data_IF_582734630006
#
_entry.id   IF_582734630006
#
_cell.length_a   1.000
_cell.length_b   1.000
_cell.length_c   1.000
_cell.angle_alpha   90.00
_cell.angle_beta   90.00
_cell.angle_gamma   90.00
#
_symmetry.space_group_name_H-M   'P 1'
#
loop_
_entity.id
_entity.type
_entity.pdbx_description
1 polymer ?
#
# COMPACT_ATOMS: atom_id res chain seq x y z
N UNK A 1 -3.17 -38.59 -3.30
CA UNK A 1 -3.15 -37.35 -3.66
C UNK A 1 -2.90 -37.33 -4.75
N UNK A 2 -3.88 -36.03 -5.33
CA UNK A 2 -3.52 -35.47 -6.42
C UNK A 2 -2.52 -34.66 -6.59
N UNK A 3 -1.67 -34.97 -7.48
CA UNK A 3 0.04 -33.79 -7.30
C UNK A 3 -0.27 -33.08 -8.04
N UNK A 4 -1.03 -32.33 -8.07
CA UNK A 4 -2.01 -31.42 -9.18
C UNK A 4 -0.09 -30.03 -9.19
N UNK A 5 0.76 -30.04 -8.27
CA UNK A 5 1.82 -28.99 -8.18
C UNK A 5 2.73 -29.19 -9.44
N UNK A 6 3.20 -31.03 -9.04
CA UNK A 6 4.19 -31.26 -9.95
C UNK A 6 3.82 -31.46 -11.31
N UNK A 7 2.41 -31.89 -11.66
CA UNK A 7 1.57 -32.01 -12.96
C UNK A 7 1.65 -30.41 -13.90
N UNK A 8 1.63 -29.81 -12.96
CA UNK A 8 1.21 -28.15 -13.27
C UNK A 8 3.10 -27.76 -13.77
N UNK A 9 3.96 -27.81 -12.86
CA UNK A 9 4.68 -27.05 -13.15
C UNK A 9 5.48 -28.22 -14.30
N UNK A 10 5.31 -29.30 -14.66
CA UNK A 10 5.96 -30.33 -15.73
C UNK A 10 5.23 -29.59 -16.98
N UNK A 11 4.26 -29.04 -17.30
CA UNK A 11 3.15 -29.34 -18.19
C UNK A 11 2.49 -27.65 -18.76
N UNK A 12 2.72 -26.48 -17.70
CA UNK A 12 2.68 -25.31 -17.55
C UNK A 12 2.04 -24.89 -18.85
N UNK A 13 1.58 -24.64 -19.93
CA UNK A 13 1.29 -23.47 -21.10
C UNK A 13 0.75 -22.17 -20.96
N UNK A 14 0.88 -21.53 -21.70
CA UNK A 14 0.51 -20.14 -22.08
C UNK A 14 0.07 -19.53 -23.20
N UNK A 15 -0.83 -18.88 -23.55
CA UNK A 15 -1.40 -18.27 -24.47
C UNK A 15 -1.37 -16.89 -25.15
N UNK A 16 -0.85 -16.01 -26.49
CA UNK A 16 -0.71 -15.20 -26.21
C UNK A 16 -2.06 -13.88 -25.20
N UNK A 17 -3.21 -14.05 -25.49
CA UNK A 17 -3.95 -13.01 -24.52
C UNK A 17 -3.44 -13.52 -23.34
N UNK A 18 -3.09 -13.96 -22.43
CA UNK A 18 -2.99 -14.76 -21.72
C UNK A 18 -2.40 -13.63 -20.31
N UNK A 19 -0.86 -13.24 -21.24
CA UNK A 19 0.32 -11.93 -20.92
C UNK A 19 -0.33 -10.71 -20.78
N UNK A 20 -1.21 -10.13 -21.49
CA UNK A 20 -2.14 -9.24 -21.52
C UNK A 20 -3.21 -9.15 -20.21
N UNK A 21 -3.92 -10.36 -20.57
CA UNK A 21 -4.81 -10.04 -19.19
C UNK A 21 -4.02 -10.01 -17.90
N UNK A 22 -3.17 -10.96 -17.33
CA UNK A 22 -2.34 -10.93 -16.33
C UNK A 22 -1.57 -9.36 -15.99
N UNK A 23 -1.03 -8.90 -17.03
CA UNK A 23 -0.71 -7.45 -16.95
C UNK A 23 -1.48 -6.79 -16.28
N UNK A 24 -2.78 -6.42 -17.00
CA UNK A 24 -4.26 -5.64 -16.50
C UNK A 24 -4.57 -6.15 -15.25
N UNK A 25 -4.79 -7.46 -14.92
CA UNK A 25 -4.94 -7.57 -13.77
C UNK A 25 -4.58 -8.16 -12.55
N UNK A 26 -3.30 -7.68 -12.99
CA UNK A 26 -2.22 -7.38 -11.37
C UNK A 26 -1.99 -5.71 -11.14
N UNK A 27 -1.97 -5.18 -12.29
CA UNK A 27 -1.41 -3.89 -13.09
C UNK A 27 -0.18 -3.59 -12.69
N UNK A 28 0.77 -4.31 -13.75
CA UNK A 28 1.70 -4.55 -13.61
C UNK A 28 2.10 -4.29 -14.95
N UNK A 29 3.45 -4.41 -15.46
CA UNK A 29 4.07 -4.49 -17.05
C UNK A 29 5.12 -5.14 -16.93
N UNK A 30 4.98 -6.36 -17.55
CA UNK A 30 6.17 -7.45 -17.52
C UNK A 30 6.31 -8.22 -18.59
N UNK A 31 7.30 -8.04 -19.13
CA UNK A 31 7.92 -9.36 -20.71
C UNK A 31 7.25 -10.45 -19.95
N UNK A 32 6.91 -11.63 -21.22
CA UNK A 32 6.15 -12.67 -20.91
C UNK A 32 6.81 -13.67 -20.86
N UNK A 33 8.15 -13.43 -20.46
CA UNK A 33 9.37 -14.45 -19.81
C UNK A 33 9.53 -14.42 -18.00
N UNK A 34 9.19 -13.55 -17.93
CA UNK A 34 8.95 -12.14 -16.54
C UNK A 34 7.46 -12.86 -16.00
N UNK A 35 7.01 -12.89 -16.78
CA UNK A 35 5.43 -13.30 -16.39
C UNK A 35 5.46 -14.58 -16.36
N UNK A 36 6.27 -15.48 -17.00
CA UNK A 36 6.13 -17.36 -17.03
C UNK A 36 7.54 -17.73 -15.82
N UNK A 37 8.46 -16.51 -15.40
CA UNK A 37 9.19 -16.74 -14.39
C UNK A 37 8.21 -16.74 -13.05
N UNK A 38 7.85 -15.16 -13.22
CA UNK A 38 6.54 -15.23 -11.98
C UNK A 38 5.92 -16.51 -11.76
N UNK A 39 5.03 -16.78 -12.38
CA UNK A 39 3.95 -17.96 -12.32
C UNK A 39 4.55 -19.05 -11.88
N UNK A 40 5.73 -19.90 -12.31
CA UNK A 40 6.59 -20.80 -11.82
C UNK A 40 6.97 -20.79 -10.29
N UNK A 41 7.64 -19.72 -9.94
CA UNK A 41 7.92 -18.90 -8.98
C UNK A 41 6.76 -19.20 -7.71
N UNK A 42 5.56 -18.63 -8.08
CA UNK A 42 3.75 -18.64 -7.07
C UNK A 42 4.08 -20.10 -7.11
N UNK A 43 3.65 -20.91 -8.14
CA UNK A 43 3.64 -22.55 -8.10
C UNK A 43 4.45 -22.94 -6.99
N UNK A 44 5.95 -23.11 -7.20
CA UNK A 44 6.62 -23.94 -6.78
C UNK A 44 6.66 -23.61 -4.88
N UNK A 45 6.57 -22.30 -4.68
CA UNK A 45 6.47 -21.71 -3.50
C UNK A 45 4.94 -22.33 -2.25
N UNK A 46 3.84 -22.39 -3.46
CA UNK A 46 2.56 -22.63 -3.03
C UNK A 46 2.80 -23.60 -2.17
N UNK A 47 1.68 -24.17 -0.81
CA UNK A 47 1.73 -25.54 -0.35
C UNK A 47 0.72 -26.12 -1.35
N UNK A 48 1.00 -27.42 -1.24
CA UNK A 48 0.10 -28.49 -1.76
C UNK A 48 -1.77 -28.18 -1.90
N UNK A 49 -1.42 -27.90 -0.08
CA UNK A 49 -2.78 -27.58 0.33
C UNK A 49 -3.88 -26.43 -0.26
N UNK A 50 -3.12 -25.52 -1.05
CA UNK A 50 -3.77 -24.20 -1.27
C UNK A 50 -4.18 -24.58 -2.87
N UNK A 51 -4.11 -25.71 -3.78
CA UNK A 51 -4.11 -26.29 -4.46
C UNK A 51 -5.37 -26.63 -4.39
N UNK A 52 -6.86 -25.92 -5.42
CA UNK A 52 -7.90 -26.35 -5.12
C UNK A 52 -8.90 -26.68 -6.16
N UNK A 53 -9.45 -27.72 -6.74
CA UNK A 53 -9.84 -28.32 -8.05
C UNK A 53 -11.16 -27.90 -7.89
N UNK A 54 -12.05 -27.01 -8.85
CA UNK A 54 -13.42 -26.75 -9.23
C UNK A 54 -13.53 -26.35 -10.26
N UNK A 55 -14.68 -27.84 -10.92
CA UNK A 55 -14.87 -27.50 -12.22
C UNK A 55 -14.05 -27.96 -13.35
N UNK A 56 -13.70 -27.25 -14.22
CA UNK A 56 -12.77 -27.19 -15.11
C UNK A 56 -11.15 -26.65 -14.39
N UNK A 57 -11.33 -25.74 -13.78
CA UNK A 57 -10.64 -25.27 -13.15
C UNK A 57 -9.66 -25.74 -11.75
N UNK A 58 -8.58 -24.87 -11.54
CA UNK A 58 -7.26 -25.36 -10.84
C UNK A 58 -7.17 -23.89 -10.18
N UNK A 59 -7.47 -24.04 -8.62
CA UNK A 59 -7.22 -22.70 -8.03
C UNK A 59 -6.21 -22.78 -7.26
N UNK A 60 -5.25 -21.63 -7.65
CA UNK A 60 -3.35 -21.73 -6.63
C UNK A 60 -3.68 -20.91 -6.12
N UNK A 61 -3.94 -20.65 -4.89
CA UNK A 61 -3.79 -19.80 -3.71
C UNK A 61 -2.33 -19.18 -3.25
N UNK A 62 -1.70 -18.22 -3.21
CA UNK A 62 -0.73 -17.82 -2.31
C UNK A 62 -0.89 -16.97 -1.93
N UNK A 63 -1.05 -17.12 -0.65
CA UNK A 63 -1.48 -16.14 0.30
C UNK A 63 0.28 -15.07 0.89
N UNK A 64 1.19 -15.53 0.54
CA UNK A 64 2.55 -14.48 0.78
C UNK A 64 2.29 -13.68 -0.33
N UNK A 65 2.38 -13.93 -1.41
CA UNK A 65 2.21 -12.81 -2.61
C UNK A 65 1.38 -11.98 -3.12
N UNK A 66 -0.21 -12.56 -2.27
CA UNK A 66 -1.24 -12.34 -2.42
C UNK A 66 -1.81 -12.71 -3.82
N UNK A 67 -1.73 -13.73 -4.73
CA UNK A 67 -2.24 -14.14 -6.07
C UNK A 67 -2.57 -15.05 -5.86
N UNK A 68 -3.55 -15.26 -6.44
CA UNK A 68 -4.26 -16.44 -6.82
C UNK A 68 -4.37 -16.57 -8.61
N UNK A 69 -3.53 -17.89 -8.93
CA UNK A 69 -3.66 -18.29 -10.06
C UNK A 69 -4.63 -18.84 -10.41
N UNK A 70 -5.45 -19.15 -12.08
CA UNK A 70 -6.27 -19.73 -12.31
C UNK A 70 -6.18 -20.54 -13.63
N UNK A 71 -6.37 -22.06 -13.53
CA UNK A 71 -5.27 -22.87 -14.09
C UNK A 71 -6.56 -24.10 -14.92
N UNK A 72 -6.68 -24.44 -16.70
CA UNK A 72 -7.16 -25.27 -17.06
C UNK A 72 -6.65 -26.42 -16.04
N UNK A 73 -7.97 -27.39 -15.68
CA UNK A 73 -7.24 -28.80 -15.01
C UNK A 73 -7.19 -30.02 -16.66
N UNK A 74 -7.50 -29.77 -17.73
CA UNK A 74 -7.36 -30.21 -18.92
C UNK A 74 -6.22 -30.09 -19.80
N UNK A 75 -5.70 -28.66 -20.02
CA UNK A 75 -4.53 -28.30 -20.47
C UNK A 75 -3.44 -27.62 -19.88
N UNK A 76 -3.47 -27.90 -18.72
CA UNK A 76 -2.71 -27.08 -17.97
C UNK A 76 -2.42 -25.80 -18.31
N UNK A 77 -3.30 -25.20 -18.68
CA UNK A 77 -3.21 -23.60 -19.89
C UNK A 77 -3.34 -22.63 -18.64
N UNK A 78 -2.25 -21.97 -17.95
CA UNK A 78 -2.83 -20.54 -17.19
C UNK A 78 -3.71 -19.77 -17.86
N UNK A 79 -5.21 -19.35 -17.35
CA UNK A 79 -5.99 -18.92 -18.15
C UNK A 79 -6.03 -17.24 -17.23
N UNK A 80 -5.37 -16.86 -16.33
CA UNK A 80 -5.39 -15.44 -15.22
C UNK A 80 -4.71 -15.53 -14.03
N UNK A 81 -4.07 -14.73 -13.67
CA UNK A 81 -3.53 -14.12 -12.25
C UNK A 81 -4.41 -13.44 -11.51
N UNK A 82 -5.04 -13.06 -10.67
CA UNK A 82 -5.46 -12.40 -9.88
C UNK A 82 -5.13 -11.88 -8.34
N UNK A 83 -4.79 -10.53 -8.21
CA UNK A 83 -4.59 -10.08 -6.88
C UNK A 83 -5.51 -10.81 -5.81
N UNK A 84 -4.99 -11.58 -4.93
CA UNK A 84 -6.56 -12.03 -4.01
C UNK A 84 -6.82 -10.58 -3.28
N UNK A 85 -8.19 -10.20 -3.11
CA UNK A 85 -8.52 -8.80 -2.57
C UNK A 85 -8.21 -9.66 -0.92
N UNK A 86 -6.70 -9.03 -0.39
CA UNK A 86 -6.83 -9.34 1.15
C UNK A 86 -8.29 -8.87 1.92
N UNK A 87 -8.72 -10.40 2.32
CA UNK A 87 -9.90 -9.98 3.56
C UNK A 87 -9.43 -8.63 4.22
N UNK A 88 -10.46 -7.79 3.61
CA UNK A 88 -10.38 -6.51 5.24
C UNK A 88 -10.34 -6.99 6.37
N UNK A 89 -9.67 -8.12 7.06
CA UNK A 89 -9.26 -8.41 8.41
C UNK A 89 -9.61 -7.05 9.08
N UNK A 90 -10.76 -7.40 10.20
CA UNK A 90 -10.90 -6.83 10.71
C UNK A 90 -9.44 -6.20 11.53
N UNK A 91 -8.60 -5.78 11.22
CA UNK A 91 -7.51 -5.28 12.66
C UNK A 91 -7.43 -4.31 13.17
N UNK A 92 -7.11 -4.24 14.93
CA UNK A 92 -7.06 -3.51 15.31
C UNK A 92 -5.71 -3.13 15.16
N UNK A 93 -5.21 -1.56 15.38
CA UNK A 93 -4.22 -1.33 15.36
C UNK A 93 -3.71 -0.38 16.57
N UNK A 94 -2.72 -0.03 17.00
CA UNK A 94 -2.58 0.92 18.02
C UNK A 94 -1.41 2.53 17.55
N UNK A 95 -1.37 3.29 17.03
CA UNK A 95 -0.25 4.37 17.17
C UNK A 95 0.64 4.28 17.90
N UNK A 96 0.35 4.40 19.09
CA UNK A 96 1.82 4.22 19.66
C UNK A 96 2.84 3.00 19.43
N UNK A 97 2.07 1.94 19.42
CA UNK A 97 2.76 0.58 19.49
C UNK A 97 3.31 0.79 17.69
N UNK A 98 2.84 1.68 16.75
CA UNK A 98 3.16 1.54 15.30
C UNK A 98 4.58 2.81 15.68
N UNK A 99 4.19 3.85 16.50
CA UNK A 99 5.26 4.53 16.21
C UNK A 99 6.42 4.32 17.47
N UNK A 100 6.82 3.74 18.16
CA UNK A 100 7.21 3.09 18.85
C UNK A 100 8.45 2.17 18.23
N UNK A 101 7.96 1.73 17.04
CA UNK A 101 8.28 1.09 16.21
C UNK A 101 9.62 1.72 15.12
N UNK A 102 9.84 3.17 15.23
CA UNK A 102 10.26 4.17 14.46
C UNK A 102 11.53 4.70 15.30
N UNK A 103 12.82 4.36 14.64
CA UNK A 103 13.81 4.86 14.94
C UNK A 103 14.91 5.53 14.42
N UNK A 104 14.01 6.17 13.16
CA UNK A 104 14.53 7.21 12.80
C UNK A 104 14.15 8.76 12.95
N UNK A 105 15.01 9.67 12.76
CA UNK A 105 14.36 10.95 12.82
C UNK A 105 13.30 11.42 12.26
N UNK A 106 12.96 10.93 11.15
CA UNK A 106 12.00 11.26 10.39
C UNK A 106 11.50 9.88 9.47
N UNK A 107 10.06 9.84 9.61
CA UNK A 107 9.44 8.78 9.11
C UNK A 107 8.27 9.13 8.59
N UNK A 108 7.53 9.27 7.52
CA UNK A 108 6.35 9.41 7.18
C UNK A 108 5.51 8.55 5.94
N UNK A 109 4.42 7.95 6.55
CA UNK A 109 4.18 6.68 5.91
C UNK A 109 2.64 6.73 6.04
N UNK A 110 1.80 6.59 4.66
CA UNK A 110 0.45 5.73 4.97
C UNK A 110 -0.13 4.66 6.06
N UNK A 111 -0.74 4.49 7.12
CA UNK A 111 -0.99 3.02 7.72
C UNK A 111 -2.16 2.99 7.04
N UNK A 112 -3.19 3.32 6.42
CA UNK A 112 -4.20 2.93 6.08
C UNK A 112 -5.32 4.12 4.47
N UNK A 113 -5.55 3.28 3.78
CA UNK A 113 -6.29 4.27 2.71
C UNK A 113 -8.60 3.55 2.85
N UNK A 114 -9.05 5.02 3.27
CA UNK A 114 -10.13 4.91 3.32
C UNK A 114 -10.87 5.30 2.29
N UNK A 115 -11.36 5.17 1.72
CA UNK A 115 -11.87 5.53 0.13
C UNK A 115 -11.04 6.21 -0.59
N UNK A 116 -11.01 7.30 -1.19
CA UNK A 116 -10.04 8.27 -1.86
C UNK A 116 -9.12 8.87 -0.88
N UNK A 117 -9.12 8.62 0.53
CA UNK A 117 -8.07 9.65 1.53
C UNK A 117 -7.37 8.50 2.13
N UNK A 118 -6.54 9.10 2.94
CA UNK A 118 -5.52 7.94 3.42
C UNK A 118 -5.11 8.49 4.73
N UNK A 119 -4.88 7.72 5.88
CA UNK A 119 -4.55 8.29 7.05
C UNK A 119 -2.81 7.91 6.79
N UNK A 120 -2.21 8.93 7.68
CA UNK A 120 -0.62 8.99 7.59
C UNK A 120 -0.09 9.24 8.99
N UNK A 121 0.67 8.65 9.10
CA UNK A 121 1.41 8.55 10.49
C UNK A 121 2.84 9.45 10.24
N UNK A 122 3.50 10.67 10.68
CA UNK A 122 4.88 10.70 10.75
C UNK A 122 5.33 10.68 12.04
N UNK A 123 6.29 10.55 12.09
CA UNK A 123 7.59 10.61 13.15
C UNK A 123 8.59 11.54 13.02
N UNK A 124 8.43 12.87 13.48
CA UNK A 124 9.52 13.92 13.16
C UNK A 124 9.82 14.99 14.23
N UNK A 125 11.57 14.63 14.31
CA UNK A 125 12.11 15.84 14.56
C UNK A 125 12.80 16.65 13.33
N UNK A 126 12.60 17.68 13.59
CA UNK A 126 13.55 19.04 12.75
C UNK A 126 12.63 19.91 11.46
N UNK A 127 12.91 20.48 10.55
CA UNK A 127 11.94 21.00 10.01
C UNK A 127 11.17 20.45 8.14
N UNK A 128 10.26 21.16 7.76
CA UNK A 128 9.55 20.28 6.64
C UNK A 128 9.99 21.21 5.32
N UNK A 129 9.53 21.14 4.15
CA UNK A 129 9.90 22.75 3.76
C UNK A 129 8.54 23.15 3.58
N UNK A 130 8.87 24.42 3.05
CA UNK A 130 7.49 25.17 2.95
C UNK A 130 6.83 24.73 1.63
N UNK A 131 5.36 24.46 1.64
CA UNK A 131 4.55 24.01 0.51
C UNK A 131 3.06 24.45 1.07
N UNK A 132 2.21 23.98 0.03
CA UNK A 132 0.71 23.73 0.34
C UNK A 132 0.32 22.83 -1.13
N UNK A 133 -0.82 22.51 -0.93
CA UNK A 133 -1.46 21.57 -1.72
C UNK A 133 -2.51 22.29 -2.53
N UNK A 134 -2.79 21.93 -3.81
CA UNK A 134 -3.65 22.96 -5.08
C UNK A 134 -4.99 22.81 -4.68
N UNK A 135 -5.41 21.69 -4.12
CA UNK A 135 -6.83 21.72 -4.75
C UNK A 135 -6.97 20.48 -3.14
N UNK A 136 -6.56 20.08 -2.54
CA UNK A 136 -6.22 19.69 -1.02
C UNK A 136 -6.58 20.15 0.33
N UNK A 137 -7.35 19.58 0.99
CA UNK A 137 -6.73 20.10 2.60
C UNK A 137 -6.15 18.75 2.96
N UNK A 138 -5.60 19.61 4.11
CA UNK A 138 -4.81 18.34 4.98
C UNK A 138 -5.31 18.90 6.89
N UNK A 139 -5.41 17.56 6.72
CA UNK A 139 -5.64 17.66 8.68
C UNK A 139 -4.47 17.16 9.72
N UNK A 140 -3.94 18.04 10.58
CA UNK A 140 -3.22 17.56 11.66
C UNK A 140 -3.59 16.64 13.04
N UNK A 141 -3.42 15.92 12.77
CA UNK A 141 -3.45 15.52 14.83
C UNK A 141 -2.10 15.16 15.24
N UNK A 142 -1.97 16.00 16.40
CA UNK A 142 -1.25 15.35 17.36
C UNK A 142 -1.11 14.46 18.58
N UNK A 143 -0.28 13.29 18.46
CA UNK A 143 -0.30 12.62 19.62
C UNK A 143 0.53 12.46 20.33
N UNK A 144 1.82 12.86 20.00
CA UNK A 144 3.16 12.94 21.15
C UNK A 144 4.15 14.10 20.95
N UNK A 145 4.21 14.60 21.93
CA UNK A 145 5.43 16.16 21.28
C UNK A 145 4.64 17.13 20.87
N UNK A 146 5.14 17.95 20.33
CA UNK A 146 4.83 19.53 19.71
C UNK A 146 4.80 19.77 18.51
N UNK A 147 4.01 19.76 17.26
CA UNK A 147 4.13 20.49 16.70
C UNK A 147 3.84 21.69 16.19
N UNK A 148 4.64 22.63 15.45
CA UNK A 148 4.59 23.73 15.20
C UNK A 148 4.50 23.93 13.73
N UNK A 149 3.42 25.02 13.29
CA UNK A 149 3.23 25.34 12.05
C UNK A 149 3.26 26.37 11.79
N UNK A 150 4.27 26.56 11.12
CA UNK A 150 4.28 28.25 10.75
C UNK A 150 3.30 28.21 8.93
N UNK A 151 2.60 29.81 8.89
CA UNK A 151 1.79 29.63 7.97
C UNK A 151 1.98 31.34 7.09
N UNK A 152 2.00 31.30 5.98
CA UNK A 152 2.06 32.97 5.75
C UNK A 152 0.82 33.43 5.74
N UNK A 153 1.31 34.76 6.20
CA UNK A 153 0.42 35.97 6.01
C UNK A 153 -0.62 35.62 7.68
N UNK A 154 -0.09 34.59 8.80
CA UNK A 154 -1.19 33.97 9.75
C UNK A 154 -0.14 34.13 10.64
N UNK A 155 -0.49 33.92 12.07
CA UNK A 155 -0.10 33.40 13.34
C UNK A 155 1.09 32.38 13.34
N UNK A 156 2.06 31.89 13.78
CA UNK A 156 2.20 30.42 14.54
C UNK A 156 1.28 29.59 15.27
N UNK A 157 0.93 28.40 14.76
CA UNK A 157 0.44 27.52 15.76
C UNK A 157 1.33 26.42 16.64
N UNK A 158 1.17 26.22 16.88
CA UNK A 158 1.46 25.22 18.42
C UNK A 158 0.66 24.04 18.73
N UNK A 159 0.91 23.01 17.87
CA UNK A 159 -0.55 21.78 18.63
C UNK A 159 0.33 20.89 19.52
N UNK A 160 -0.35 20.56 20.46
CA UNK A 160 0.31 19.54 21.50
C UNK A 160 -0.61 18.24 21.45
N UNK A 161 -0.01 17.39 22.61
CA UNK A 161 -0.99 16.01 22.32
C UNK A 161 -2.74 15.96 22.65
N UNK A 162 -3.47 16.01 21.38
CA UNK A 162 -4.74 15.64 21.64
C UNK A 162 -5.53 17.18 20.59
N UNK A 163 -4.48 17.98 20.26
CA UNK A 163 -4.97 18.97 19.43
C UNK A 163 -4.72 18.66 17.79
N UNK A 164 -5.73 19.29 17.33
CA UNK A 164 -5.84 19.23 15.57
C UNK A 164 -5.76 20.39 15.02
N UNK A 165 -5.57 20.01 13.74
CA UNK A 165 -5.88 21.58 12.72
C UNK A 165 -6.17 21.09 11.37
N UNK A 166 -6.89 21.90 10.23
CA UNK A 166 -7.34 21.89 9.22
C UNK A 166 -6.38 22.47 8.60
N UNK A 167 -5.41 22.01 7.33
CA UNK A 167 -5.73 23.55 6.87
C UNK A 167 -5.74 23.51 5.81
N UNK A 168 -6.65 24.31 5.18
CA UNK A 168 -7.58 24.76 3.49
C UNK A 168 -6.07 24.22 2.34
N UNK A 169 -6.70 24.34 1.45
CA UNK A 169 -6.09 24.38 0.09
C UNK A 169 -5.39 25.45 -0.13
N UNK A 170 -4.30 25.75 -0.82
CA UNK A 170 -3.10 26.49 -1.14
C UNK A 170 -2.95 27.51 -0.46
N UNK A 171 -3.22 27.09 1.20
CA UNK A 171 -2.79 27.34 2.13
C UNK A 171 -0.93 27.29 2.61
N UNK A 172 -0.10 28.46 2.14
CA UNK A 172 1.30 28.52 2.37
C UNK A 172 1.55 27.98 3.68
N UNK A 173 2.34 26.76 4.46
CA UNK A 173 2.89 26.20 5.38
C UNK A 173 3.78 25.28 5.48
N UNK A 174 4.67 25.44 6.41
CA UNK A 174 5.30 24.45 7.27
C UNK A 174 5.45 24.41 8.55
N UNK A 175 5.92 22.45 8.76
CA UNK A 175 5.88 21.79 9.92
C UNK A 175 7.26 22.02 10.41
N UNK A 176 7.12 21.66 12.31
CA UNK A 176 8.52 21.66 12.36
C UNK A 176 8.33 21.30 14.12
N UNK A 177 9.40 20.80 14.42
CA UNK A 177 9.37 19.85 15.80
C UNK A 177 10.64 20.03 16.15
N UNK A 178 10.90 20.70 17.55
CA UNK A 178 11.99 20.64 18.19
C UNK A 178 12.14 19.91 19.10
N UNK A 179 11.06 18.55 19.16
CA UNK A 179 11.78 17.36 19.96
C UNK A 179 11.00 15.92 18.79
N UNK A 180 10.84 14.61 19.58
CA UNK A 180 10.23 13.76 18.44
C UNK A 180 9.31 14.10 18.78
N UNK A 181 8.03 14.66 17.63
CA UNK A 181 6.75 14.74 17.60
C UNK A 181 5.93 13.66 16.55
N UNK A 182 5.04 12.54 17.05
CA UNK A 182 4.18 11.97 16.09
C UNK A 182 2.94 12.76 15.89
N UNK A 183 2.60 12.84 14.65
CA UNK A 183 1.27 13.13 13.94
C UNK A 183 0.89 11.64 13.31
N UNK A 184 -0.68 12.62 13.18
CA UNK A 184 -1.61 11.93 11.98
C UNK A 184 -1.42 12.89 11.01
N UNK A 185 -1.94 12.44 9.74
CA UNK A 185 -2.11 13.30 8.98
C UNK A 185 -3.13 12.64 7.88
N UNK A 186 -4.47 13.16 8.13
CA UNK A 186 -5.48 12.98 7.09
C UNK A 186 -5.98 13.86 6.04
N UNK A 187 -5.79 12.86 4.75
CA UNK A 187 -5.48 13.78 3.36
C UNK A 187 -6.15 12.68 2.34
N UNK A 188 -6.68 13.71 1.09
CA UNK A 188 -7.01 12.51 -0.50
C UNK A 188 -5.46 11.90 -0.63
N UNK A 189 -5.64 10.84 -1.18
CA UNK A 189 -4.56 10.20 -1.89
C UNK A 189 -3.99 10.95 -3.22
N UNK A 190 -3.83 11.62 -3.35
CA UNK A 190 -3.36 12.20 -4.31
C UNK A 190 -2.02 13.10 -4.48
N UNK A 191 -1.03 13.22 -5.31
CA UNK A 191 -0.32 14.20 -5.44
C UNK A 191 -0.67 15.12 -5.64
N UNK A 192 -0.74 15.85 -5.12
CA UNK A 192 -1.42 17.86 -5.14
C UNK A 192 -0.34 18.63 -4.09
N UNK A 193 1.38 18.04 -3.65
CA UNK A 193 1.94 19.33 -3.04
C UNK A 193 2.88 19.93 -3.94
N UNK A 194 2.54 20.90 -3.75
CA UNK A 194 3.90 22.34 -4.54
C UNK A 194 4.73 22.98 -3.33
N UNK A 195 6.12 22.71 -3.76
CA UNK A 195 7.16 22.93 -2.99
C UNK A 195 7.40 24.37 -2.97
N UNK A 196 7.32 25.54 -1.63
CA UNK A 196 8.11 26.79 -2.31
C UNK A 196 9.52 27.06 -1.82
N UNK A 197 10.01 27.63 -2.47
CA UNK A 197 11.57 28.19 -1.90
C UNK A 197 11.59 29.18 -1.56
#
# INVERSE_FOLDING_TARGET
MNNYKREILDKICYTELVYERINKKLSIELSKDKIEEMIFAIIKETDETEFQKTGKNIYITNNERNIRLTINSYTNRIITADKMNKKKFLSKQNFKEISDTVDKAYDNFILENVNDHCLRIAVFQGEYKWHYHNNTEELFVVLEGELKIEITGSETVFLRNGDFIKIPAKTIHRTSAAVRTVNLCFEKNVEDTIFVD
#
